data_IF_309283656297
#
_entry.id   IF_309283656297
#
_cell.length_a   1.000
_cell.length_b   1.000
_cell.length_c   1.000
_cell.angle_alpha   90.00
_cell.angle_beta   90.00
_cell.angle_gamma   90.00
#
_symmetry.space_group_name_H-M   'P 1'
#
loop_
_entity.id
_entity.type
_entity.pdbx_description
1 polymer ?
#
# COMPACT_ATOMS: atom_id res chain seq x y z
N UNK A 1 12.61 -35.14 48.73
CA UNK A 1 12.51 -33.60 48.32
C UNK A 1 11.58 -33.47 46.58
N UNK A 2 12.74 -33.63 46.02
CA UNK A 2 12.77 -33.74 44.33
C UNK A 2 11.09 -34.27 43.86
N UNK A 3 10.48 -35.42 44.28
CA UNK A 3 9.45 -35.91 44.10
C UNK A 3 8.04 -34.71 44.64
N UNK A 4 8.44 -33.91 45.75
CA UNK A 4 7.59 -33.10 46.00
C UNK A 4 7.43 -31.95 45.24
N UNK A 5 8.67 -31.37 44.68
CA UNK A 5 8.72 -30.09 43.75
C UNK A 5 8.21 -30.56 42.28
N UNK A 6 8.51 -31.55 41.96
CA UNK A 6 8.09 -31.97 40.64
C UNK A 6 6.47 -32.27 40.70
N UNK A 7 5.93 -32.58 41.83
CA UNK A 7 4.34 -32.75 41.53
C UNK A 7 3.67 -31.50 41.42
N UNK A 8 4.50 -30.66 42.31
CA UNK A 8 3.71 -28.52 42.45
C UNK A 8 4.33 -27.87 41.22
N UNK A 9 5.41 -28.53 40.41
CA UNK A 9 5.18 -28.23 39.26
C UNK A 9 3.74 -28.64 38.14
N UNK A 10 3.79 -29.89 37.89
CA UNK A 10 3.45 -30.31 37.55
C UNK A 10 1.28 -30.15 37.13
N UNK A 11 1.24 -29.87 39.03
CA UNK A 11 -0.15 -29.31 39.67
C UNK A 11 -0.02 -27.54 39.35
N UNK A 12 0.72 -26.92 39.48
CA UNK A 12 0.48 -25.66 38.50
C UNK A 12 0.99 -25.50 36.93
N UNK A 13 1.43 -26.59 36.06
CA UNK A 13 0.86 -26.48 34.96
C UNK A 13 -0.74 -26.29 34.48
N UNK A 14 -1.04 -27.74 34.79
CA UNK A 14 -2.48 -28.24 35.16
C UNK A 14 -3.57 -27.44 35.47
N UNK A 15 -2.97 -26.90 36.72
CA UNK A 15 -4.07 -25.61 36.96
C UNK A 15 -4.14 -24.46 36.01
N UNK A 16 -3.04 -23.69 35.57
CA UNK A 16 -2.96 -22.85 34.20
C UNK A 16 -3.23 -23.23 33.35
N UNK A 17 -3.71 -24.45 33.03
CA UNK A 17 -4.32 -25.44 31.48
C UNK A 17 -5.64 -25.29 31.96
N UNK A 18 -6.31 -25.50 32.74
CA UNK A 18 -7.49 -25.36 33.44
C UNK A 18 -8.19 -24.23 33.75
N UNK A 19 -7.63 -23.08 34.30
CA UNK A 19 -8.07 -21.36 34.43
C UNK A 19 -8.12 -21.16 33.17
N UNK A 20 -7.25 -21.54 31.90
CA UNK A 20 -7.07 -21.01 31.03
C UNK A 20 -8.34 -21.42 29.46
N UNK A 21 -8.32 -22.69 29.81
CA UNK A 21 -9.46 -23.66 29.49
C UNK A 21 -10.99 -22.95 29.76
N UNK A 22 -11.11 -22.56 31.11
CA UNK A 22 -12.32 -22.40 31.14
C UNK A 22 -12.89 -20.60 31.20
N UNK A 23 -11.35 -19.51 31.33
CA UNK A 23 -11.50 -18.86 30.56
C UNK A 23 -11.93 -18.40 29.57
N UNK A 24 -11.39 -19.37 28.33
CA UNK A 24 -11.80 -19.19 27.18
C UNK A 24 -12.75 -19.68 27.17
N UNK A 25 -13.71 -20.36 27.50
CA UNK A 25 -15.13 -20.67 27.57
C UNK A 25 -16.09 -19.86 27.88
N UNK A 26 -15.25 -19.07 29.04
CA UNK A 26 -17.15 -17.91 29.65
C UNK A 26 -16.55 -16.53 29.30
N UNK A 27 -15.13 -16.11 28.57
CA UNK A 27 -15.10 -14.71 28.12
C UNK A 27 -15.89 -15.14 26.79
N UNK A 28 -16.46 -15.70 26.09
CA UNK A 28 -16.88 -15.63 24.79
C UNK A 28 -18.13 -15.00 24.90
N UNK A 29 -18.99 -15.13 25.93
CA UNK A 29 -20.22 -14.69 26.44
C UNK A 29 -20.28 -13.60 26.84
N UNK A 30 -19.24 -12.70 27.66
CA UNK A 30 -18.69 -11.34 27.97
C UNK A 30 -18.11 -10.96 26.87
N UNK A 31 -17.46 -11.37 26.10
CA UNK A 31 -16.28 -10.45 25.01
C UNK A 31 -16.67 -11.06 23.57
N UNK A 32 -17.81 -10.98 22.71
CA UNK A 32 -17.91 -11.18 21.65
C UNK A 32 -16.75 -11.40 20.38
N UNK A 33 -15.44 -10.67 20.60
CA UNK A 33 -14.44 -11.30 20.04
C UNK A 33 -13.29 -11.11 20.75
N UNK A 34 -12.34 -12.05 20.79
CA UNK A 34 -11.69 -12.06 21.45
C UNK A 34 -10.24 -11.11 21.36
N UNK A 35 -9.90 -10.69 22.53
CA UNK A 35 -9.08 -9.80 22.56
C UNK A 35 -7.33 -9.75 21.38
N UNK A 36 -7.09 -11.05 21.24
CA UNK A 36 -5.88 -11.22 20.44
C UNK A 36 -6.72 -10.87 18.77
N UNK A 37 -7.75 -11.46 18.37
CA UNK A 37 -8.27 -10.89 17.25
C UNK A 37 -8.64 -9.40 17.04
N UNK A 38 -8.94 -8.75 17.99
CA UNK A 38 -9.01 -7.41 18.40
C UNK A 38 -7.55 -6.82 18.16
N UNK A 39 -6.76 -7.61 18.82
CA UNK A 39 -5.37 -6.75 18.42
C UNK A 39 -4.86 -7.01 17.32
N UNK A 40 -5.12 -8.48 16.89
CA UNK A 40 -4.77 -8.33 15.00
C UNK A 40 -5.45 -7.73 14.07
N UNK A 41 -6.71 -7.40 14.37
CA UNK A 41 -7.62 -6.42 13.06
C UNK A 41 -6.95 -5.04 13.83
N UNK A 42 -6.38 -4.34 14.78
CA UNK A 42 -5.98 -3.09 15.04
C UNK A 42 -4.60 -3.20 14.43
N UNK A 43 -3.89 -4.33 14.61
CA UNK A 43 -2.83 -4.24 13.88
C UNK A 43 -2.84 -3.87 12.00
N UNK A 44 -3.73 -4.77 11.60
CA UNK A 44 -4.15 -4.61 10.13
C UNK A 44 -4.77 -3.13 9.49
N UNK A 45 -5.43 -2.51 10.51
CA UNK A 45 -6.05 -0.99 10.42
C UNK A 45 -4.93 -0.08 10.92
N UNK A 46 -4.05 0.25 11.73
CA UNK A 46 -2.54 0.82 11.81
C UNK A 46 -1.53 0.72 10.32
N UNK A 47 -1.78 -0.83 9.80
CA UNK A 47 -0.98 -0.67 8.83
C UNK A 47 -1.23 0.01 7.28
N UNK A 48 -2.82 -0.51 7.47
CA UNK A 48 -3.39 0.59 6.61
C UNK A 48 -3.68 2.34 6.98
N UNK A 49 -3.62 2.56 7.98
CA UNK A 49 -3.12 4.25 8.03
C UNK A 49 -2.35 4.65 7.77
N UNK A 50 -0.89 3.74 8.17
CA UNK A 50 0.25 4.17 8.03
C UNK A 50 0.54 3.97 5.96
N UNK A 51 0.17 3.07 6.00
CA UNK A 51 0.35 3.18 4.06
C UNK A 51 -0.39 4.77 3.35
N UNK A 52 -1.62 4.81 3.71
CA UNK A 52 -2.38 6.36 3.42
C UNK A 52 -1.27 7.24 3.31
N UNK A 53 -1.20 7.87 4.80
CA UNK A 53 -0.01 8.60 5.57
C UNK A 53 1.20 8.80 4.73
N UNK A 54 1.96 7.47 4.45
CA UNK A 54 3.04 7.29 3.62
C UNK A 54 2.80 8.00 2.00
N UNK A 55 1.58 7.61 1.72
CA UNK A 55 0.75 7.81 0.29
C UNK A 55 0.77 9.26 0.16
N UNK A 56 0.07 9.88 1.22
CA UNK A 56 0.20 11.02 1.51
C UNK A 56 1.35 12.05 1.00
N UNK A 57 1.80 11.98 1.98
CA UNK A 57 3.65 11.98 1.56
C UNK A 57 4.19 12.19 0.54
N UNK A 58 4.12 11.26 -0.13
CA UNK A 58 4.88 10.91 -1.12
C UNK A 58 3.71 11.68 -2.62
N UNK A 59 2.75 12.08 -2.64
CA UNK A 59 1.89 12.83 -3.09
C UNK A 59 2.09 14.05 -2.99
N UNK A 60 2.46 14.68 -1.92
CA UNK A 60 2.66 15.78 -1.73
C UNK A 60 4.25 16.00 -2.40
N UNK A 61 4.88 15.49 -2.41
CA UNK A 61 6.65 15.44 -2.67
C UNK A 61 6.36 15.15 -4.47
N UNK A 62 5.61 14.12 -4.90
CA UNK A 62 5.21 14.15 -6.25
C UNK A 62 4.44 15.71 -7.03
N UNK A 63 3.68 16.12 -5.86
CA UNK A 63 3.53 17.40 -6.73
C UNK A 63 3.89 18.67 -6.60
N UNK A 64 5.43 18.42 -6.50
CA UNK A 64 6.47 19.41 -6.66
C UNK A 64 7.42 19.33 -7.47
N UNK A 65 7.44 18.15 -8.39
CA UNK A 65 8.58 17.32 -9.34
C UNK A 65 7.95 18.59 -10.07
N UNK A 66 9.06 18.89 -10.49
CA UNK A 66 9.50 19.70 -11.86
C UNK A 66 9.20 19.25 -13.37
N UNK A 67 8.19 19.45 -14.49
CA UNK A 67 7.88 18.89 -15.49
C UNK A 67 9.35 18.97 -16.55
N UNK A 68 9.64 19.93 -16.42
CA UNK A 68 11.23 19.98 -17.01
C UNK A 68 11.94 19.17 -16.83
N UNK A 69 12.31 18.35 -15.44
CA UNK A 69 13.30 18.10 -14.87
C UNK A 69 12.97 16.44 -14.96
N UNK A 70 12.70 15.54 -16.28
CA UNK A 70 12.37 14.54 -16.49
C UNK A 70 13.14 13.52 -15.47
N UNK A 71 13.66 13.23 -14.62
CA UNK A 71 15.27 12.77 -14.55
C UNK A 71 14.99 12.48 -12.95
N UNK A 72 13.58 13.71 -12.06
CA UNK A 72 13.45 13.44 -11.05
C UNK A 72 12.98 12.52 -10.49
N UNK A 73 13.46 12.06 -9.49
CA UNK A 73 13.16 10.55 -9.00
C UNK A 73 11.73 11.04 -8.11
N UNK A 74 10.47 10.02 -8.34
CA UNK A 74 9.56 10.03 -8.15
C UNK A 74 8.94 8.90 -6.71
N UNK A 75 8.47 10.08 -5.37
CA UNK A 75 8.43 9.49 -4.39
C UNK A 75 7.45 8.34 -4.66
N UNK A 76 7.51 7.30 -4.25
CA UNK A 76 6.58 5.76 -4.50
C UNK A 76 5.44 5.68 -3.58
N UNK A 77 4.57 5.64 -4.34
CA UNK A 77 3.02 5.19 -4.11
C UNK A 77 2.79 4.62 -3.64
N UNK A 78 2.25 3.29 -2.70
CA UNK A 78 2.30 2.31 -1.99
C UNK A 78 0.40 2.21 -2.88
N UNK A 79 0.18 0.41 -3.20
CA UNK A 79 -1.48 0.26 -3.74
C UNK A 79 -2.43 -0.24 -2.52
N UNK A 80 -3.14 -0.48 -2.82
CA UNK A 80 -4.65 -0.75 -1.93
C UNK A 80 -3.75 -1.83 -1.03
N UNK A 81 -3.35 -2.72 -1.20
CA UNK A 81 -2.50 -3.44 -0.74
C UNK A 81 -1.60 -2.91 0.58
N UNK A 82 -0.84 -2.04 0.36
CA UNK A 82 0.15 -1.41 1.22
C UNK A 82 1.51 -1.89 0.68
N UNK A 83 1.76 -2.47 -0.53
CA UNK A 83 2.71 -2.73 -1.43
C UNK A 83 3.33 -1.79 -2.20
N UNK A 84 4.56 -2.28 -2.85
CA UNK A 84 4.86 -0.87 -3.98
C UNK A 84 4.42 -1.86 -5.51
N UNK A 85 3.98 -0.88 -6.40
CA UNK A 85 3.95 -1.78 -7.72
C UNK A 85 5.48 -1.76 -8.51
N UNK A 86 5.63 -3.49 -8.67
CA UNK A 86 6.68 -3.52 -10.23
C UNK A 86 6.48 -2.76 -10.92
N UNK A 87 5.72 -2.28 -11.96
CA UNK A 87 5.41 -1.20 -12.88
C UNK A 87 5.90 0.46 -12.71
N UNK A 88 6.27 0.43 -10.98
CA UNK A 88 6.42 1.67 -10.29
C UNK A 88 7.29 2.51 -11.03
N UNK A 89 7.44 3.44 -12.03
CA UNK A 89 8.68 4.52 -12.73
C UNK A 89 9.30 4.86 -11.43
N UNK A 90 10.81 4.72 -12.18
CA UNK A 90 11.69 5.67 -11.18
C UNK A 90 11.28 6.65 -11.36
N UNK A 91 11.49 7.76 -12.37
CA UNK A 91 11.33 8.83 -12.92
C UNK A 91 10.22 9.40 -14.26
N UNK A 92 9.43 10.55 -14.01
CA UNK A 92 8.67 10.65 -15.08
C UNK A 92 9.21 10.54 -16.78
N UNK A 93 10.31 10.22 -16.97
CA UNK A 93 11.15 9.56 -18.73
C UNK A 93 10.68 8.41 -18.63
N UNK A 94 11.01 7.67 -17.19
CA UNK A 94 10.95 6.21 -17.31
C UNK A 94 9.34 5.95 -17.72
N UNK A 95 8.75 6.50 -16.77
CA UNK A 95 6.71 6.45 -17.24
C UNK A 95 6.88 7.18 -18.66
N UNK A 96 6.78 8.15 -19.45
CA UNK A 96 6.65 8.30 -20.42
C UNK A 96 7.18 7.10 -21.61
N UNK A 97 8.17 6.17 -20.96
CA UNK A 97 8.68 5.20 -22.21
C UNK A 97 8.63 3.77 -21.77
N UNK A 98 6.94 3.70 -21.28
CA UNK A 98 6.33 2.63 -21.08
C UNK A 98 5.72 2.26 -22.56
N UNK A 99 4.99 0.73 -22.21
CA UNK A 99 4.17 0.64 -23.93
C UNK A 99 3.04 0.69 -23.10
N UNK A 100 2.16 0.40 -23.74
CA UNK A 100 0.61 0.44 -23.21
C UNK A 100 0.51 -0.96 -22.89
N UNK A 101 0.89 -1.91 -22.65
CA UNK A 101 0.85 -3.43 -21.63
C UNK A 101 0.93 -2.97 -20.02
N UNK A 102 2.62 -1.92 -20.18
CA UNK A 102 3.07 -1.61 -18.71
C UNK A 102 1.95 -0.66 -17.85
N UNK A 103 1.62 0.41 -18.87
CA UNK A 103 1.21 1.27 -18.59
C UNK A 103 -0.30 0.75 -17.58
N UNK A 104 -0.85 -0.40 -18.72
CA UNK A 104 -2.45 -1.02 -18.33
C UNK A 104 -2.33 -1.23 -16.82
N UNK A 105 -0.96 -2.60 -17.03
CA UNK A 105 -0.28 -3.42 -15.60
C UNK A 105 -0.86 -2.28 -14.70
N UNK A 106 0.13 -0.76 -14.93
CA UNK A 106 0.58 0.13 -13.69
C UNK A 106 -0.66 0.50 -13.23
N UNK A 107 -1.58 0.83 -14.27
CA UNK A 107 -3.10 1.67 -13.84
C UNK A 107 -3.59 0.88 -12.53
N UNK A 108 -3.75 -0.59 -13.60
CA UNK A 108 -4.20 -1.90 -12.61
C UNK A 108 -3.83 -2.04 -10.93
N UNK A 109 -2.77 -2.30 -11.07
CA UNK A 109 -2.47 -2.35 -9.50
C UNK A 109 -2.62 -0.99 -8.60
N UNK A 110 -2.82 0.02 -9.12
CA UNK A 110 -3.00 0.89 -8.44
C UNK A 110 -4.81 1.08 -8.45
N UNK A 111 -5.65 0.27 -9.06
CA UNK A 111 -7.02 -0.01 -8.88
C UNK A 111 -7.65 1.22 -9.77
N UNK A 112 -7.11 1.84 -10.56
CA UNK A 112 -7.55 2.88 -11.78
C UNK A 112 -8.36 2.10 -12.56
N UNK A 113 -9.36 3.18 -13.13
CA UNK A 113 -10.00 2.36 -14.92
C UNK A 113 -9.06 2.28 -15.35
N UNK A 114 -8.97 1.49 -16.42
CA UNK A 114 -7.60 0.70 -17.31
C UNK A 114 -8.65 2.12 -18.63
N UNK A 115 -8.01 2.21 -19.95
CA UNK A 115 -8.16 2.62 -20.85
C UNK A 115 -7.70 2.03 -22.41
N UNK A 116 -8.16 2.08 -22.98
CA UNK A 116 -7.17 1.29 -24.59
C UNK A 116 -6.23 2.58 -24.94
N UNK A 117 -6.23 3.93 -24.85
CA UNK A 117 -4.95 4.67 -24.91
C UNK A 117 -4.19 4.56 -23.78
N UNK A 118 -3.15 4.79 -24.32
CA UNK A 118 -1.82 4.85 -23.20
C UNK A 118 -1.40 6.08 -22.77
N UNK A 119 -2.16 7.21 -23.13
CA UNK A 119 -1.58 8.46 -22.76
C UNK A 119 -2.98 8.87 -21.72
N UNK A 120 -3.88 8.28 -21.93
CA UNK A 120 -5.08 8.72 -20.95
C UNK A 120 -4.94 7.26 -19.37
N UNK A 121 -4.23 6.22 -19.81
CA UNK A 121 -3.76 5.55 -18.17
C UNK A 121 -2.37 6.30 -17.98
N UNK A 122 -1.52 7.04 -18.44
CA UNK A 122 -0.19 7.58 -18.11
C UNK A 122 -0.91 8.46 -17.13
N UNK A 123 -2.03 9.73 -17.92
CA UNK A 123 -2.61 11.00 -17.28
C UNK A 123 -3.74 10.35 -16.06
N UNK A 124 -3.91 8.97 -16.20
CA UNK A 124 -4.43 8.88 -14.92
C UNK A 124 -3.95 8.61 -14.06
N UNK A 125 -2.68 7.83 -14.31
CA UNK A 125 -1.40 7.58 -13.08
C UNK A 125 -1.36 8.86 -12.25
N UNK A 126 -0.48 9.54 -13.53
CA UNK A 126 0.10 10.65 -12.86
C UNK A 126 -0.53 11.94 -11.79
N UNK A 127 -1.95 12.19 -12.42
CA UNK A 127 -3.18 12.71 -11.04
C UNK A 127 -3.04 11.44 -9.96
N UNK A 128 -2.96 10.29 -9.97
CA UNK A 128 -2.98 9.69 -8.76
C UNK A 128 -2.03 9.87 -7.83
N UNK A 129 -1.10 9.92 -8.48
CA UNK A 129 0.46 10.06 -7.85
C UNK A 129 0.74 11.90 -7.06
N UNK A 130 -0.46 12.54 -7.48
CA UNK A 130 -0.12 14.35 -6.92
C UNK A 130 -0.09 15.15 -8.32
N UNK A 131 0.55 14.73 -9.54
CA UNK A 131 0.63 15.43 -10.58
C UNK A 131 -0.46 16.32 -11.29
N UNK A 132 -0.44 17.72 -10.66
CA UNK A 132 -1.73 18.12 -11.09
C UNK A 132 -1.63 18.93 -12.33
N UNK A 133 -0.83 18.73 -12.87
CA UNK A 133 -0.08 19.36 -14.62
C UNK A 133 -0.88 18.56 -15.25
N UNK A 134 -1.24 17.17 -15.37
CA UNK A 134 -1.54 15.91 -16.05
C UNK A 134 -2.94 16.11 -16.51
N UNK A 135 -3.78 17.39 -15.51
CA UNK A 135 -5.54 17.62 -16.63
C UNK A 135 -5.15 18.57 -17.26
N UNK A 136 -4.23 19.05 -17.55
CA UNK A 136 -4.25 20.22 -18.69
C UNK A 136 -3.89 20.15 -19.53
N UNK A 137 -3.96 20.93 -20.90
CA UNK A 137 -2.94 20.76 -21.61
C UNK A 137 -1.44 21.11 -22.25
N UNK A 138 -0.75 20.95 -20.64
CA UNK A 138 0.57 20.72 -20.81
C UNK A 138 0.92 19.50 -21.07
N UNK A 139 0.19 18.30 -20.64
CA UNK A 139 0.69 16.88 -20.74
C UNK A 139 0.81 16.57 -22.14
N UNK A 140 -0.03 17.17 -22.75
CA UNK A 140 0.08 16.79 -24.76
C UNK A 140 0.92 17.20 -25.60
N UNK A 141 1.50 18.91 -24.65
CA UNK A 141 2.94 19.17 -25.10
C UNK A 141 4.22 18.74 -25.24
N UNK A 142 4.07 17.82 -23.50
CA UNK A 142 4.89 16.91 -23.68
C UNK A 142 5.53 16.08 -24.35
N UNK A 143 4.28 15.24 -24.42
CA UNK A 143 4.41 13.99 -25.53
C UNK A 143 4.66 14.17 -26.89
N UNK A 144 3.85 15.32 -27.13
CA UNK A 144 4.19 15.96 -28.79
C UNK A 144 5.68 16.72 -29.12
N UNK A 145 6.19 16.89 -27.67
CA UNK A 145 7.84 17.40 -28.13
C UNK A 145 8.83 15.87 -28.37
N UNK A 146 8.11 14.72 -28.29
CA UNK A 146 8.93 13.65 -28.25
C UNK A 146 9.15 12.89 -29.73
N UNK A 147 7.63 13.48 -30.62
CA UNK A 147 7.71 12.40 -32.09
C UNK A 147 8.56 13.59 -32.99
N UNK A 148 9.25 13.02 -34.22
CA UNK A 148 9.69 13.40 -35.07
C UNK A 148 8.72 14.22 -36.00
N UNK A 149 8.82 15.19 -35.96
CA UNK A 149 7.33 15.87 -37.43
C UNK A 149 7.98 15.39 -38.54
N UNK A 150 6.57 15.00 -38.82
CA UNK A 150 6.21 14.13 -40.29
C UNK A 150 6.25 15.18 -41.12
#
# INVERSE_FOLDING_TARGET
LLHRVHIKEQMRAEIAKQVKEQVDSQIVEYIPVPLRQQAAEGKKQLEKVRASLHNSESRISNSNVDILNLDEALATVLTSEGTRSDYFPADLRSLLSYDNDATKKLVKDYGLVEAEESEMNIKRFLVHIGEQWAVGNVFSRLTYKGKPKV
#
